data_IF_489254227939
#
_entry.id   IF_489254227939
#
_cell.length_a   1.000
_cell.length_b   1.000
_cell.length_c   1.000
_cell.angle_alpha   90.00
_cell.angle_beta   90.00
_cell.angle_gamma   90.00
#
_symmetry.space_group_name_H-M   'P 1'
#
loop_
_entity.id
_entity.type
_entity.pdbx_description
1 polymer ?
#
# COMPACT_ATOMS: atom_id res chain seq x y z
N UNK A 1 35.28 -20.14 -31.03
CA UNK A 1 35.34 -19.98 -28.82
C UNK A 1 34.66 -18.45 -29.21
N UNK A 2 33.36 -18.60 -29.02
CA UNK A 2 32.66 -17.14 -29.04
C UNK A 2 32.04 -16.74 -27.48
N UNK A 3 32.61 -16.52 -26.63
CA UNK A 3 31.88 -16.09 -26.00
C UNK A 3 30.83 -15.78 -25.56
N UNK A 4 29.55 -15.97 -25.45
CA UNK A 4 27.96 -15.56 -25.51
C UNK A 4 27.68 -14.61 -23.73
N UNK A 5 28.52 -13.43 -23.98
CA UNK A 5 27.92 -12.64 -22.84
C UNK A 5 25.93 -12.91 -22.66
N UNK A 6 26.20 -13.53 -21.23
CA UNK A 6 24.20 -13.71 -20.97
C UNK A 6 24.30 -12.74 -20.33
N UNK A 7 23.83 -11.40 -21.15
CA UNK A 7 23.21 -10.46 -20.07
C UNK A 7 22.42 -10.88 -19.24
N UNK A 8 22.58 -11.51 -17.70
CA UNK A 8 21.71 -11.80 -16.82
C UNK A 8 20.80 -10.60 -15.93
N UNK A 9 20.13 -10.02 -16.92
CA UNK A 9 19.42 -8.95 -15.51
C UNK A 9 18.94 -9.48 -14.63
N UNK A 10 19.64 -9.05 -13.64
CA UNK A 10 19.52 -9.19 -12.35
C UNK A 10 17.94 -8.01 -12.31
N UNK A 11 16.75 -8.57 -12.67
CA UNK A 11 15.88 -7.57 -12.05
C UNK A 11 15.71 -7.56 -10.23
N UNK A 12 16.05 -6.27 -9.98
CA UNK A 12 16.49 -5.82 -8.56
C UNK A 12 14.88 -5.66 -8.46
N UNK A 13 15.10 -6.77 -6.85
CA UNK A 13 13.49 -7.03 -6.56
C UNK A 13 13.19 -6.15 -5.35
N UNK A 14 13.96 -4.79 -5.43
CA UNK A 14 13.44 -3.81 -3.92
C UNK A 14 12.43 -2.75 -5.19
N UNK A 15 11.60 -3.70 -6.03
CA UNK A 15 10.76 -2.52 -6.95
C UNK A 15 9.76 -1.51 -5.94
N UNK A 16 10.63 -0.76 -5.55
CA UNK A 16 9.50 0.23 -4.99
C UNK A 16 8.44 0.63 -5.29
N UNK A 17 7.26 0.53 -4.95
CA UNK A 17 6.07 1.10 -5.72
C UNK A 17 5.85 2.69 -6.28
N UNK A 18 6.20 2.90 -5.29
CA UNK A 18 6.58 4.65 -5.49
C UNK A 18 7.54 5.21 -6.27
N UNK A 19 8.48 4.78 -6.81
CA UNK A 19 9.18 4.93 -8.18
C UNK A 19 9.08 4.26 -9.13
N UNK A 20 7.61 3.63 -9.43
CA UNK A 20 7.77 3.13 -10.60
C UNK A 20 7.29 3.91 -11.71
N UNK A 21 7.61 3.34 -13.00
CA UNK A 21 7.26 4.47 -14.24
C UNK A 21 6.11 4.49 -14.66
N UNK A 22 5.32 6.11 -14.32
CA UNK A 22 4.06 6.38 -14.48
C UNK A 22 3.73 6.04 -15.75
N UNK A 23 1.96 5.62 -16.12
CA UNK A 23 1.59 6.41 -17.40
C UNK A 23 2.02 7.92 -18.13
N UNK A 24 1.09 8.59 -18.71
CA UNK A 24 1.56 9.57 -19.15
C UNK A 24 0.23 10.45 -19.05
N UNK A 25 -0.66 9.97 -18.79
CA UNK A 25 -1.85 10.51 -17.61
C UNK A 25 -1.52 10.77 -16.71
N UNK A 26 -1.11 9.66 -15.60
CA UNK A 26 -1.15 9.72 -14.64
C UNK A 26 -0.11 10.87 -13.94
N UNK A 27 1.17 11.33 -15.14
CA UNK A 27 2.04 11.98 -15.17
C UNK A 27 1.50 13.45 -15.80
N UNK A 28 0.61 13.43 -16.89
CA UNK A 28 -0.33 14.95 -17.10
C UNK A 28 -0.75 15.27 -15.49
N UNK A 29 -1.26 14.35 -14.40
CA UNK A 29 -2.17 14.49 -13.50
C UNK A 29 -1.68 15.53 -12.51
N UNK A 30 -0.32 14.84 -12.42
CA UNK A 30 1.16 15.15 -11.29
C UNK A 30 1.75 16.74 -11.92
N UNK A 31 1.69 16.95 -13.15
CA UNK A 31 1.85 17.96 -13.74
C UNK A 31 0.78 18.76 -13.37
N UNK A 32 -0.17 18.80 -13.84
CA UNK A 32 -1.73 19.85 -13.69
C UNK A 32 -1.54 19.83 -11.77
N UNK A 33 -1.21 19.26 -10.68
CA UNK A 33 -1.18 19.56 -9.45
C UNK A 33 -0.03 20.61 -9.37
N UNK A 34 1.45 20.39 -9.85
CA UNK A 34 2.78 21.29 -9.70
C UNK A 34 2.68 22.15 -10.39
N UNK A 35 1.65 22.66 -11.54
CA UNK A 35 1.75 23.55 -12.33
C UNK A 35 1.87 25.11 -11.96
N UNK A 36 0.61 25.11 -10.71
CA UNK A 36 0.91 26.19 -10.05
C UNK A 36 1.80 26.74 -9.12
N UNK A 37 1.97 26.29 -8.66
CA UNK A 37 2.96 25.93 -7.75
C UNK A 37 4.55 27.08 -9.01
N UNK A 38 4.90 25.63 -9.56
CA UNK A 38 6.24 26.18 -10.16
C UNK A 38 5.92 27.19 -10.77
N UNK A 39 4.51 27.73 -11.72
CA UNK A 39 4.36 28.35 -12.36
C UNK A 39 3.57 30.10 -11.94
N UNK A 40 3.24 30.70 -10.12
CA UNK A 40 2.37 30.77 -9.77
C UNK A 40 3.23 32.12 -9.92
N UNK A 41 4.88 32.85 -10.67
CA UNK A 41 4.85 33.93 -10.70
C UNK A 41 4.07 34.77 -12.11
N UNK A 42 4.12 33.83 -13.28
CA UNK A 42 2.96 33.76 -14.35
C UNK A 42 2.06 33.84 -14.04
N UNK A 43 1.44 33.09 -13.01
CA UNK A 43 0.16 33.26 -12.71
C UNK A 43 -0.58 34.86 -11.87
N UNK A 44 0.61 35.05 -11.50
CA UNK A 44 0.94 36.75 -10.66
C UNK A 44 -0.47 36.19 -9.32
N UNK A 45 0.06 35.03 -8.88
CA UNK A 45 -0.50 34.75 -7.63
C UNK A 45 0.43 34.04 -6.42
N UNK A 46 -0.05 33.57 -5.22
CA UNK A 46 1.03 33.22 -4.03
C UNK A 46 0.98 31.54 -4.53
N UNK A 47 1.98 31.50 -4.15
CA UNK A 47 2.54 29.43 -4.81
C UNK A 47 1.44 28.64 -3.72
N UNK A 48 0.39 28.36 -4.44
CA UNK A 48 -0.78 27.27 -3.76
C UNK A 48 -0.99 25.83 -4.35
N UNK A 49 -1.43 24.78 -3.42
CA UNK A 49 -1.73 23.65 -3.88
C UNK A 49 -3.36 24.06 -4.96
N UNK A 50 -3.66 23.24 -6.23
CA UNK A 50 -4.88 23.86 -6.91
C UNK A 50 -6.08 22.61 -6.24
N UNK A 51 -6.76 23.66 -6.47
CA UNK A 51 -8.47 22.60 -6.11
C UNK A 51 -8.81 21.17 -7.47
N UNK A 52 -9.68 20.35 -7.08
CA UNK A 52 -9.49 19.41 -7.65
C UNK A 52 -10.33 19.52 -8.69
N UNK A 53 -11.30 20.64 -8.81
CA UNK A 53 -12.03 21.32 -10.05
C UNK A 53 -10.88 21.67 -11.54
N UNK A 54 -9.77 21.90 -10.63
CA UNK A 54 -8.95 22.91 -11.70
C UNK A 54 -7.74 21.78 -12.18
N UNK A 55 -7.83 20.76 -11.30
CA UNK A 55 -6.63 19.51 -11.45
C UNK A 55 -7.39 18.52 -12.78
N UNK A 56 -8.89 18.53 -12.25
CA UNK A 56 -9.62 17.36 -13.10
C UNK A 56 -9.70 18.24 -14.35
N UNK A 57 -10.38 19.36 -14.98
CA UNK A 57 -10.37 20.36 -16.15
C UNK A 57 -9.45 20.14 -16.93
N UNK A 58 -7.58 19.91 -16.21
CA UNK A 58 -6.43 20.75 -16.85
C UNK A 58 -6.19 19.00 -17.07
N UNK A 59 -6.44 17.90 -16.85
CA UNK A 59 -6.27 16.12 -17.00
C UNK A 59 -7.41 16.25 -18.82
N UNK A 60 -8.68 16.84 -18.24
CA UNK A 60 -9.38 16.75 -19.60
C UNK A 60 -8.86 17.46 -21.03
N UNK A 61 -8.23 18.57 -20.34
CA UNK A 61 -7.66 19.30 -21.46
C UNK A 61 -7.00 19.05 -22.30
N UNK A 62 -6.00 18.31 -21.62
CA UNK A 62 -4.57 17.12 -22.35
C UNK A 62 -4.97 15.89 -22.58
N UNK A 63 -5.82 15.22 -22.10
CA UNK A 63 -6.18 13.95 -22.32
C UNK A 63 -7.46 13.88 -22.68
N UNK A 64 -8.68 14.38 -23.87
CA UNK A 64 -9.94 14.02 -23.69
C UNK A 64 -10.50 12.96 -23.93
N UNK A 65 -9.17 11.19 -23.66
CA UNK A 65 -9.55 10.50 -23.97
C UNK A 65 -10.26 9.49 -22.25
N UNK A 66 -9.82 10.98 -21.49
CA UNK A 66 -10.27 10.46 -19.96
C UNK A 66 -11.57 11.00 -19.55
N UNK A 67 -12.09 9.54 -19.41
CA UNK A 67 -13.85 10.08 -19.11
C UNK A 67 -13.74 10.20 -17.33
N UNK A 68 -13.03 9.89 -16.77
CA UNK A 68 -13.01 9.64 -14.83
C UNK A 68 -11.41 10.07 -14.57
N UNK A 69 -11.42 11.64 -14.23
CA UNK A 69 -9.91 12.15 -13.98
C UNK A 69 -9.46 11.41 -12.85
N UNK A 70 -10.31 11.02 -11.68
CA UNK A 70 -10.75 10.59 -10.49
C UNK A 70 -10.24 8.94 -10.75
N UNK A 71 -10.63 8.29 -11.34
CA UNK A 71 -9.91 6.95 -11.64
C UNK A 71 -8.08 6.77 -11.91
N UNK A 72 -7.71 7.75 -12.86
CA UNK A 72 -6.22 8.09 -12.60
C UNK A 72 -5.68 8.62 -11.72
N UNK A 73 -6.37 8.97 -10.74
CA UNK A 73 -5.74 9.46 -9.47
C UNK A 73 -5.83 7.92 -8.27
N UNK A 74 -6.95 7.51 -8.84
CA UNK A 74 -7.16 6.19 -8.05
C UNK A 74 -5.88 5.00 -8.52
N UNK A 75 -5.22 5.18 -9.70
CA UNK A 75 -4.68 3.99 -10.25
C UNK A 75 -3.38 4.51 -9.59
N UNK A 76 -3.04 5.55 -9.01
CA UNK A 76 -1.56 6.60 -8.77
C UNK A 76 -0.83 5.14 -7.59
N UNK A 77 0.37 5.11 -7.78
CA UNK A 77 0.88 3.76 -6.90
C UNK A 77 0.61 4.28 -5.19
N UNK A 78 0.57 3.66 -4.34
CA UNK A 78 0.30 3.75 -3.07
C UNK A 78 0.89 2.70 -2.10
N UNK A 79 1.43 2.78 -0.86
CA UNK A 79 2.12 1.94 0.14
C UNK A 79 0.64 2.05 1.27
N UNK A 80 0.63 0.91 2.60
CA UNK A 80 0.13 0.90 3.67
C UNK A 80 0.74 1.42 4.20
N UNK A 81 0.25 2.27 6.02
CA UNK A 81 1.11 3.57 6.26
C UNK A 81 0.83 2.47 7.81
N UNK A 82 0.01 1.44 7.52
CA UNK A 82 0.12 0.17 9.16
C UNK A 82 -0.47 0.97 10.38
N UNK A 83 -1.25 2.01 10.16
CA UNK A 83 -2.07 2.75 11.24
C UNK A 83 -3.52 2.58 10.81
N UNK A 84 -4.17 2.14 11.74
CA UNK A 84 -5.55 1.46 10.82
C UNK A 84 -6.38 2.49 10.34
N UNK A 85 -6.49 3.83 10.77
CA UNK A 85 -7.00 4.88 10.70
C UNK A 85 -6.55 5.92 9.57
N UNK A 86 -5.51 5.74 9.34
CA UNK A 86 -5.07 6.44 8.26
C UNK A 86 -4.84 6.27 7.25
N UNK A 87 -5.34 6.87 5.65
CA UNK A 87 -5.22 6.71 4.28
C UNK A 87 -3.73 6.15 4.00
N UNK A 88 -4.23 5.02 2.95
CA UNK A 88 -2.67 4.56 2.30
C UNK A 88 -1.61 6.00 1.85
N UNK A 89 -0.44 5.55 1.78
CA UNK A 89 0.65 6.89 1.48
C UNK A 89 1.13 7.13 0.04
N UNK A 90 0.92 7.29 -0.72
CA UNK A 90 1.52 7.93 -1.96
C UNK A 90 1.38 9.31 -2.69
N UNK A 91 1.90 9.15 -3.75
CA UNK A 91 2.18 10.31 -4.57
C UNK A 91 1.55 11.68 -4.68
N UNK A 92 -0.44 11.81 -4.55
CA UNK A 92 -0.93 13.23 -4.11
C UNK A 92 -1.68 12.67 -2.60
N UNK A 93 -1.86 13.64 -2.28
CA UNK A 93 -2.91 14.24 -1.12
C UNK A 93 -3.82 14.78 -1.08
N UNK A 94 -5.05 14.77 -0.16
CA UNK A 94 -5.98 15.81 -0.36
C UNK A 94 -7.03 15.86 0.79
N UNK A 95 -7.26 17.29 1.29
CA UNK A 95 -7.73 17.19 2.14
C UNK A 95 -9.20 16.46 2.61
N UNK A 96 -9.71 16.13 3.64
CA UNK A 96 -10.99 15.69 4.27
C UNK A 96 -11.40 14.20 3.70
N UNK A 97 -10.27 13.65 2.98
CA UNK A 97 -10.47 12.36 2.63
C UNK A 97 -11.34 10.89 2.96
N UNK A 98 -11.97 10.46 2.36
CA UNK A 98 -12.94 9.44 2.92
C UNK A 98 -12.09 8.86 1.70
N UNK A 99 -11.69 7.00 2.04
CA UNK A 99 -10.82 6.39 1.29
C UNK A 99 -12.05 6.20 0.25
N UNK A 100 -11.74 6.15 -1.04
CA UNK A 100 -12.81 5.39 -2.36
C UNK A 100 -14.06 6.61 -2.88
N UNK A 101 -13.55 7.64 -2.14
CA UNK A 101 -14.67 8.92 -2.22
C UNK A 101 -13.80 10.08 -3.38
N UNK A 102 -14.40 10.02 -4.58
CA UNK A 102 -13.55 11.65 -5.16
C UNK A 102 -13.45 12.84 -4.52
N UNK A 103 -12.55 14.31 -4.45
CA UNK A 103 -12.37 14.42 -3.74
C UNK A 103 -13.35 15.54 -4.14
N UNK A 104 -14.08 16.45 -3.35
CA UNK A 104 -14.79 17.55 -3.69
C UNK A 104 -13.91 18.54 -4.41
N UNK A 105 -14.66 19.12 -5.35
CA UNK A 105 -14.29 20.50 -6.75
C UNK A 105 -13.63 21.48 -5.69
N UNK A 106 -14.16 22.16 -4.67
CA UNK A 106 -12.99 22.75 -4.03
C UNK A 106 -11.85 23.01 -2.98
N UNK A 107 -11.72 21.27 -2.80
CA UNK A 107 -10.90 20.39 -2.15
C UNK A 107 -9.22 20.80 -2.84
N UNK A 108 -8.35 21.08 -1.65
CA UNK A 108 -6.82 21.12 -2.36
C UNK A 108 -5.99 20.28 -2.36
N UNK A 109 -6.06 19.50 -3.61
CA UNK A 109 -4.82 18.58 -3.94
C UNK A 109 -3.48 18.76 -4.40
N UNK A 110 -2.55 18.15 -3.72
CA UNK A 110 -1.10 18.56 -3.12
C UNK A 110 -0.40 17.37 -3.35
N UNK A 111 0.93 17.51 -3.51
CA UNK A 111 2.33 16.31 -4.24
C UNK A 111 3.08 15.93 -2.76
N UNK A 112 3.42 14.76 -2.32
CA UNK A 112 3.95 13.91 -1.02
C UNK A 112 5.75 14.12 -2.04
N UNK A 113 6.25 14.03 -1.09
CA UNK A 113 7.96 14.07 -1.71
C UNK A 113 7.77 12.74 -2.78
N UNK A 114 7.07 11.69 -2.76
CA UNK A 114 7.05 10.57 -3.87
C UNK A 114 6.26 11.08 -4.67
N UNK A 115 5.53 12.26 -4.96
CA UNK A 115 5.14 12.73 -6.21
C UNK A 115 5.62 13.62 -6.91
N UNK A 116 6.66 14.54 -6.37
CA UNK A 116 7.40 15.59 -6.36
C UNK A 116 8.85 14.83 -7.35
N UNK A 117 9.05 13.51 -6.61
CA UNK A 117 10.23 12.87 -6.83
C UNK A 117 9.88 12.23 -8.08
N UNK A 118 8.09 11.61 -8.43
CA UNK A 118 8.00 11.30 -9.86
C UNK A 118 7.94 12.15 -10.94
N UNK A 119 7.66 13.31 -10.74
CA UNK A 119 7.83 14.30 -11.77
C UNK A 119 9.57 14.38 -12.40
N UNK A 120 10.09 13.64 -12.04
CA UNK A 120 11.51 13.69 -12.99
C UNK A 120 12.25 15.09 -12.62
N UNK A 121 12.73 15.28 -13.75
CA UNK A 121 14.12 16.46 -13.64
C UNK A 121 13.41 17.45 -14.92
N UNK A 122 12.27 17.12 -15.59
CA UNK A 122 11.70 18.03 -16.41
C UNK A 122 11.41 18.80 -15.97
N UNK A 123 10.87 18.77 -14.71
CA UNK A 123 9.76 20.28 -13.72
C UNK A 123 10.33 20.45 -12.66
N UNK A 124 11.74 20.20 -12.16
CA UNK A 124 12.21 20.82 -10.90
C UNK A 124 11.66 19.97 -9.77
N UNK A 125 10.81 19.00 -9.91
CA UNK A 125 9.56 18.67 -8.74
C UNK A 125 10.71 17.54 -8.07
N UNK A 126 11.79 16.86 -8.77
CA UNK A 126 12.53 16.21 -8.24
C UNK A 126 13.92 16.73 -6.99
N UNK A 127 14.37 18.27 -7.84
CA UNK A 127 15.14 18.94 -6.84
C UNK A 127 14.47 19.16 -5.58
N UNK A 128 13.29 19.90 -5.86
CA UNK A 128 12.55 19.78 -4.71
C UNK A 128 11.98 18.90 -3.71
N UNK A 129 11.80 17.69 -4.40
CA UNK A 129 12.07 16.59 -3.61
C UNK A 129 12.69 16.74 -2.39
N UNK A 130 14.32 16.47 -3.25
CA UNK A 130 15.50 16.26 -2.66
C UNK A 130 15.62 17.21 -1.51
N UNK A 131 15.62 18.73 -1.81
CA UNK A 131 15.22 19.82 -0.62
C UNK A 131 14.38 19.33 0.28
N UNK A 132 13.06 18.90 -0.16
CA UNK A 132 12.04 18.89 1.14
C UNK A 132 13.02 17.32 2.21
N UNK A 133 13.18 16.38 1.32
CA UNK A 133 13.82 15.31 1.71
C UNK A 133 14.98 15.64 3.40
N UNK A 134 15.74 16.95 2.69
CA UNK A 134 16.99 17.84 3.45
C UNK A 134 16.09 18.65 4.55
N UNK A 135 15.17 18.82 4.17
CA UNK A 135 14.27 19.15 5.60
C UNK A 135 13.89 18.34 6.64
N UNK A 136 13.64 17.11 6.20
CA UNK A 136 13.56 15.77 7.20
C UNK A 136 14.80 15.19 7.72
N UNK A 137 15.94 15.48 7.21
CA UNK A 137 17.14 15.02 7.36
C UNK A 137 17.49 15.49 8.92
N UNK A 138 17.19 17.52 8.34
CA UNK A 138 18.04 18.43 9.07
C UNK A 138 16.97 18.31 10.83
N UNK A 139 15.72 18.20 10.66
CA UNK A 139 15.21 18.09 11.49
C UNK A 139 15.29 16.35 12.83
N UNK A 140 15.57 15.92 11.90
CA UNK A 140 16.03 14.09 12.42
C UNK A 140 17.37 14.54 13.15
N UNK A 141 18.14 15.14 12.53
CA UNK A 141 19.64 15.29 12.89
C UNK A 141 19.51 16.44 14.58
N UNK A 142 18.80 17.84 14.17
CA UNK A 142 18.05 18.40 15.44
C UNK A 142 17.89 17.15 16.59
N UNK A 143 16.66 16.82 16.54
CA UNK A 143 16.11 15.66 17.23
C UNK A 143 17.22 14.72 17.86
N UNK A 144 18.33 14.24 17.32
CA UNK A 144 19.49 13.52 17.59
C UNK A 144 20.59 14.28 18.34
N UNK A 145 20.76 15.39 18.64
CA UNK A 145 21.39 16.37 19.00
C UNK A 145 21.02 16.52 20.35
N UNK A 146 19.65 16.61 20.59
CA UNK A 146 19.02 16.86 22.31
C UNK A 146 19.51 15.93 23.33
N UNK A 147 20.28 16.74 24.09
CA UNK A 147 20.52 15.46 24.99
C UNK A 147 19.56 15.04 26.27
N UNK A 148 20.00 13.57 26.49
CA UNK A 148 18.71 12.66 26.91
C UNK A 148 18.64 13.16 27.90
N UNK A 149 17.62 13.42 28.88
CA UNK A 149 17.63 13.33 30.35
C UNK A 149 16.31 12.33 31.13
N UNK A 150 17.06 11.41 31.80
CA UNK A 150 16.99 10.31 32.32
C UNK A 150 15.52 10.03 33.00
N UNK A 151 14.97 11.30 33.52
CA UNK A 151 13.31 11.13 33.97
C UNK A 151 12.56 12.84 32.78
N UNK A 152 12.97 13.00 32.00
CA UNK A 152 11.80 14.13 31.56
C UNK A 152 11.99 13.71 29.99
N UNK A 153 10.67 13.59 29.32
CA UNK A 153 10.61 13.27 27.74
C UNK A 153 11.19 14.49 27.24
N UNK A 154 12.04 15.35 26.83
CA UNK A 154 12.28 15.86 25.94
C UNK A 154 11.36 16.07 24.28
N UNK A 155 10.68 17.06 24.18
CA UNK A 155 9.74 17.44 23.14
C UNK A 155 11.04 17.87 22.02
N UNK A 156 11.67 17.64 20.79
CA UNK A 156 12.35 18.40 19.93
C UNK A 156 11.39 19.35 19.44
N UNK A 157 10.99 20.92 19.66
CA UNK A 157 10.38 21.58 19.07
C UNK A 157 11.51 22.61 17.98
N UNK A 158 11.15 22.83 16.97
CA UNK A 158 12.18 23.85 16.09
C UNK A 158 11.69 24.19 14.82
N UNK A 159 11.70 25.78 15.27
CA UNK A 159 11.29 26.97 13.99
C UNK A 159 11.98 26.30 13.02
N UNK A 160 10.48 26.04 11.79
CA UNK A 160 10.77 25.53 10.76
C UNK A 160 11.62 26.60 9.62
N UNK A 161 11.57 27.45 10.03
CA UNK A 161 12.53 28.10 8.91
C UNK A 161 13.85 28.54 9.37
N UNK A 162 14.17 27.84 10.53
CA UNK A 162 16.08 27.37 10.05
C UNK A 162 16.19 25.61 9.56
N UNK A 163 15.44 25.42 8.79
CA UNK A 163 15.51 24.34 7.65
C UNK A 163 15.38 24.47 6.39
N UNK A 164 14.27 25.54 6.37
CA UNK A 164 13.26 25.72 4.90
C UNK A 164 14.31 27.07 4.19
N UNK A 165 15.37 27.19 4.94
CA UNK A 165 15.80 28.80 3.67
C UNK A 165 16.08 28.59 2.73
N UNK A 166 16.86 27.69 2.05
CA UNK A 166 16.99 27.32 0.74
C UNK A 166 15.90 26.89 0.07
N UNK A 167 15.22 26.17 0.57
CA UNK A 167 13.76 26.04 -0.70
C UNK A 167 13.14 27.33 -0.75
N UNK A 168 13.31 28.42 -0.32
CA UNK A 168 12.43 29.66 -0.19
C UNK A 168 13.60 30.67 -1.59
N UNK A 169 14.54 30.11 -1.57
CA UNK A 169 16.07 30.56 -2.43
C UNK A 169 15.32 30.47 -4.09
N UNK A 170 14.89 31.57 -4.74
CA UNK A 170 15.06 31.42 -6.40
C UNK A 170 16.05 31.38 -6.84
N UNK A 171 16.53 30.35 -7.96
CA UNK A 171 17.46 30.02 -8.70
C UNK A 171 17.46 29.68 -10.48
N UNK A 172 18.17 29.68 -11.27
CA UNK A 172 17.82 29.34 -12.53
C UNK A 172 17.03 27.68 -12.50
N UNK A 173 17.47 27.37 -12.02
CA UNK A 173 16.91 25.89 -11.68
C UNK A 173 15.50 25.66 -11.13
N UNK A 174 15.22 26.58 -10.26
CA UNK A 174 14.34 26.85 -9.61
C UNK A 174 13.77 28.09 -9.42
N UNK A 175 12.74 28.49 -10.41
CA UNK A 175 12.45 30.13 -10.79
C UNK A 175 11.50 30.11 -9.79
N UNK A 176 10.97 29.51 -8.54
CA UNK A 176 9.53 30.02 -7.38
C UNK A 176 10.32 29.69 -6.22
N UNK A 177 9.99 30.22 -5.28
CA UNK A 177 9.54 30.46 -3.94
C UNK A 177 8.88 29.16 -3.51
N UNK A 178 9.40 28.05 -2.39
CA UNK A 178 9.13 27.55 -2.03
C UNK A 178 8.38 27.48 -0.40
N UNK A 179 7.35 28.32 -0.17
CA UNK A 179 7.09 28.59 1.09
C UNK A 179 6.56 27.78 2.21
N UNK A 180 6.95 28.30 3.23
CA UNK A 180 7.18 27.43 4.64
C UNK A 180 5.18 26.90 4.83
N UNK A 181 4.28 27.54 4.25
CA UNK A 181 3.31 26.80 4.37
C UNK A 181 3.01 25.89 3.36
N UNK A 182 3.70 25.53 2.04
CA UNK A 182 3.75 24.52 1.50
C UNK A 182 4.41 23.39 1.71
N UNK A 183 5.47 23.93 2.55
CA UNK A 183 6.30 23.21 2.94
C UNK A 183 5.77 22.30 4.24
N UNK A 184 5.03 23.07 5.02
CA UNK A 184 3.98 22.10 6.28
C UNK A 184 2.88 21.63 5.61
N UNK A 185 2.51 21.97 4.52
CA UNK A 185 1.30 20.84 3.94
C UNK A 185 2.03 19.82 3.57
N UNK A 186 2.90 19.48 3.05
CA UNK A 186 3.55 18.21 2.29
C UNK A 186 4.15 17.70 3.50
N UNK A 187 5.05 18.00 4.52
CA UNK A 187 5.21 17.41 5.65
C UNK A 187 4.31 16.98 6.55
N UNK A 188 3.17 17.73 7.26
CA UNK A 188 2.12 16.88 7.39
C UNK A 188 1.20 15.53 6.74
N UNK A 189 1.55 15.37 5.53
CA UNK A 189 1.40 14.12 4.33
C UNK A 189 2.30 13.26 3.97
N UNK A 190 3.36 13.05 5.05
CA UNK A 190 4.54 12.65 4.46
C UNK A 190 4.50 11.15 5.61
N UNK A 191 5.04 9.85 4.73
CA UNK A 191 4.44 9.05 5.32
C UNK A 191 4.86 8.97 6.76
N UNK A 192 5.88 9.22 6.99
CA UNK A 192 5.77 9.91 8.60
C UNK A 192 5.75 11.44 8.63
N UNK A 193 4.67 11.47 9.14
CA UNK A 193 4.33 13.09 9.40
C UNK A 193 4.58 14.01 10.70
N UNK A 194 5.37 14.92 10.29
CA UNK A 194 6.03 15.86 10.66
C UNK A 194 4.85 16.86 10.96
N UNK A 195 4.90 17.27 12.35
CA UNK A 195 3.46 18.18 13.16
C UNK A 195 3.95 19.05 13.14
N UNK A 196 3.28 20.41 12.91
CA UNK A 196 4.00 21.81 12.57
C UNK A 196 3.09 22.37 13.13
N UNK A 197 2.96 23.28 14.24
CA UNK A 197 2.26 23.97 14.81
C UNK A 197 2.76 25.38 15.36
N UNK A 198 1.30 26.22 15.59
CA UNK A 198 1.25 27.87 16.05
C UNK A 198 1.95 28.63 14.70
N UNK A 199 1.42 29.78 14.81
CA UNK A 199 1.79 30.66 13.40
C UNK A 199 3.46 30.73 13.43
N UNK A 200 4.35 30.69 14.27
CA UNK A 200 5.83 30.46 14.33
C UNK A 200 5.99 29.16 13.38
N UNK A 201 5.30 28.23 12.81
CA UNK A 201 5.75 27.45 12.20
C UNK A 201 6.77 26.22 13.16
N UNK A 202 6.03 25.82 14.59
CA UNK A 202 7.28 24.56 15.34
C UNK A 202 7.14 23.39 14.61
N UNK A 203 7.88 23.11 13.97
CA UNK A 203 7.75 21.43 13.51
C UNK A 203 8.66 20.88 15.48
N UNK A 204 8.09 19.62 15.00
CA UNK A 204 7.78 18.93 16.25
C UNK A 204 8.75 17.59 15.92
N UNK A 205 9.89 17.24 16.50
CA UNK A 205 10.45 16.08 16.27
C UNK A 205 10.75 15.23 16.73
N UNK A 206 11.12 14.22 16.68
CA UNK A 206 10.97 12.67 17.90
C UNK A 206 11.69 11.77 17.26
N UNK A 207 12.04 10.66 18.22
CA UNK A 207 12.62 9.48 17.53
C UNK A 207 12.40 8.68 16.35
N UNK A 208 11.19 8.48 16.26
CA UNK A 208 10.74 8.04 14.99
C UNK A 208 11.13 8.77 13.46
N UNK A 209 11.73 9.91 13.74
CA UNK A 209 12.51 10.43 12.54
C UNK A 209 13.89 10.04 11.99
N UNK A 210 14.86 9.41 13.28
CA UNK A 210 16.10 8.95 13.55
C UNK A 210 16.34 7.54 11.95
N UNK A 211 15.41 7.29 11.24
CA UNK A 211 15.75 6.24 10.26
C UNK A 211 15.88 7.34 9.11
N UNK A 212 15.24 8.34 8.94
CA UNK A 212 15.72 9.52 7.88
C UNK A 212 17.10 10.28 8.28
N UNK A 213 18.31 10.02 9.33
CA UNK A 213 19.36 11.01 9.68
C UNK A 213 20.86 10.74 8.60
N UNK A 214 20.42 9.42 7.71
CA UNK A 214 21.26 8.94 6.40
C UNK A 214 20.72 9.07 5.21
N UNK A 215 19.31 9.58 5.51
CA UNK A 215 18.83 9.70 4.04
C UNK A 215 19.26 11.04 3.03
N UNK A 216 19.80 11.06 2.30
CA UNK A 216 20.52 12.02 1.54
C UNK A 216 19.65 12.50 0.53
N UNK A 217 18.47 12.27 -0.02
CA UNK A 217 17.84 12.62 -1.42
C UNK A 217 16.94 11.72 -1.44
N UNK A 218 15.66 12.09 -2.29
CA UNK A 218 14.15 11.59 -2.19
C UNK A 218 14.28 10.14 -2.88
N UNK A 219 15.19 9.70 -3.38
CA UNK A 219 14.87 8.39 -3.92
C UNK A 219 15.51 7.03 -2.47
N UNK A 220 16.45 7.77 -1.97
CA UNK A 220 16.62 7.09 -0.70
C UNK A 220 15.67 7.47 0.43
N UNK A 221 14.83 8.26 0.52
CA UNK A 221 13.49 8.63 1.15
C UNK A 221 12.57 7.19 1.19
N UNK A 222 12.31 7.52 -0.58
CA UNK A 222 11.40 6.55 -0.99
C UNK A 222 11.43 4.62 -0.76
N UNK A 223 13.20 4.82 -0.60
CA UNK A 223 13.47 3.03 0.14
C UNK A 223 12.95 3.17 1.40
N UNK A 224 13.71 4.10 2.58
CA UNK A 224 13.29 3.72 3.70
C UNK A 224 11.52 3.85 4.02
N UNK A 225 10.56 4.24 3.67
CA UNK A 225 9.39 4.51 2.96
C UNK A 225 8.48 3.04 3.19
N UNK A 226 9.80 2.61 1.77
CA UNK A 226 8.89 1.24 1.20
C UNK A 226 9.33 0.23 2.06
N UNK A 227 10.51 0.09 2.73
CA UNK A 227 10.75 -1.04 4.14
C UNK A 227 9.97 -0.63 4.69
N UNK A 228 10.18 0.47 5.65
CA UNK A 228 8.73 0.86 6.49
C UNK A 228 7.38 0.34 6.23
N UNK A 229 6.57 0.78 4.55
CA UNK A 229 5.99 0.18 4.59
C UNK A 229 5.33 -1.70 4.37
N UNK A 230 6.67 -2.20 4.27
CA UNK A 230 6.77 -3.19 3.90
C UNK A 230 6.62 -4.18 5.60
N UNK A 231 7.62 -3.53 6.13
CA UNK A 231 7.35 -3.71 7.88
C UNK A 231 6.42 -3.89 8.71
N UNK A 232 5.34 -2.90 8.38
CA UNK A 232 3.76 -3.01 8.64
C UNK A 232 2.89 -4.31 8.23
N UNK A 233 3.64 -4.76 6.84
CA UNK A 233 3.08 -6.20 6.57
C UNK A 233 3.43 -7.17 7.42
N UNK A 234 4.42 -6.91 7.78
CA UNK A 234 5.22 -8.07 9.51
C UNK A 234 3.59 -8.62 9.91
N UNK A 235 3.30 -9.37 9.64
CA UNK A 235 1.73 -10.25 10.27
C UNK A 235 2.14 -10.68 11.74
N UNK A 236 1.18 -10.15 13.01
CA UNK A 236 1.84 -10.73 14.06
C UNK A 236 2.21 -11.85 13.91
N UNK A 237 3.29 -12.52 15.07
CA UNK A 237 3.39 -14.22 14.97
C UNK A 237 2.30 -14.64 15.51
N UNK A 238 1.86 -15.84 14.98
CA UNK A 238 0.81 -17.52 15.22
C UNK A 238 1.31 -17.45 16.88
N UNK A 239 -0.19 -17.07 17.84
CA UNK A 239 0.34 -17.36 19.23
C UNK A 239 0.61 -18.95 19.19
N UNK A 240 -0.47 -19.72 18.15
CA UNK A 240 -0.06 -20.82 17.75
C UNK A 240 -0.18 -21.58 16.14
N UNK A 241 0.41 -22.76 16.66
CA UNK A 241 0.87 -23.39 14.89
C UNK A 241 -1.24 -23.67 14.28
N UNK A 242 -1.49 -23.61 15.58
CA UNK A 242 -2.66 -24.28 14.77
C UNK A 242 -3.93 -23.24 14.44
N UNK A 243 -3.49 -21.89 14.58
CA UNK A 243 -4.59 -20.49 14.28
C UNK A 243 -5.02 -20.76 13.08
N UNK A 244 -4.54 -21.14 11.65
CA UNK A 244 -5.38 -21.44 10.51
C UNK A 244 -6.12 -22.38 10.71
N UNK A 245 -6.17 -23.76 11.30
CA UNK A 245 -7.23 -24.34 10.98
C UNK A 245 -8.35 -23.96 12.23
N UNK A 246 -7.46 -23.67 13.33
CA UNK A 246 -8.77 -22.76 14.09
C UNK A 246 -9.83 -21.98 13.91
N UNK A 247 -9.08 -20.75 12.69
CA UNK A 247 -9.43 -19.95 11.72
C UNK A 247 -10.73 -20.09 10.63
N UNK A 248 -10.52 -21.23 10.18
CA UNK A 248 -11.25 -22.13 9.51
C UNK A 248 -12.21 -22.62 10.04
N UNK A 249 -11.84 -23.56 10.98
CA UNK A 249 -12.99 -24.47 12.19
C UNK A 249 -13.96 -23.07 12.04
N UNK A 250 -13.69 -21.91 12.65
CA UNK A 250 -14.65 -21.03 13.79
C UNK A 250 -15.19 -20.24 12.14
N UNK A 251 -14.74 -19.89 11.13
CA UNK A 251 -15.58 -19.54 9.82
C UNK A 251 -16.30 -20.12 9.51
N UNK A 252 -15.82 -21.58 9.54
CA UNK A 252 -16.98 -22.54 9.02
C UNK A 252 -18.94 -22.56 10.21
N UNK A 253 -17.81 -22.53 11.63
CA UNK A 253 -19.27 -22.17 12.27
C UNK A 253 -20.53 -21.15 12.20
N UNK A 254 -19.78 -19.89 11.90
CA UNK A 254 -20.23 -18.62 11.74
C UNK A 254 -21.40 -18.48 10.21
N UNK A 255 -20.35 -19.14 9.12
CA UNK A 255 -21.13 -19.45 8.08
C UNK A 255 -22.58 -20.23 8.14
N UNK A 256 -22.37 -21.32 9.01
CA UNK A 256 -23.58 -22.01 9.35
C UNK A 256 -24.58 -21.63 10.16
N UNK A 257 -24.30 -20.50 10.62
CA UNK A 257 -25.65 -19.52 11.86
C UNK A 257 -25.80 -18.30 10.31
N UNK A 258 -25.44 -18.25 9.07
CA UNK A 258 -25.81 -17.71 8.36
C UNK A 258 -26.90 -17.39 6.92
N UNK A 259 -28.61 -17.06 7.52
CA UNK A 259 -29.55 -17.31 6.86
C UNK A 259 -29.57 -18.32 5.39
N UNK A 260 -28.43 -17.13 4.82
CA UNK A 260 -28.60 -17.95 3.31
C UNK A 260 -27.44 -18.84 3.29
N UNK A 261 -27.17 -19.61 4.10
CA UNK A 261 -26.57 -20.67 3.68
C UNK A 261 -26.68 -21.68 3.80
N UNK A 262 -27.50 -21.99 2.74
CA UNK A 262 -28.71 -23.10 2.97
C UNK A 262 -28.82 -24.21 2.95
N UNK A 263 -27.57 -24.89 2.71
CA UNK A 263 -26.91 -26.51 1.92
C UNK A 263 -26.57 -26.96 3.94
N UNK A 264 -26.43 -26.38 4.68
CA UNK A 264 -25.71 -26.59 6.36
C UNK A 264 -24.95 -27.60 6.28
N UNK A 265 -24.23 -27.30 4.94
CA UNK A 265 -22.61 -28.13 5.06
C UNK A 265 -21.46 -27.02 5.33
N UNK A 266 -20.73 -28.20 5.94
CA UNK A 266 -19.75 -26.78 6.79
C UNK A 266 -18.92 -26.55 5.60
N UNK A 267 -18.07 -25.34 5.70
CA UNK A 267 -17.25 -24.82 4.72
C UNK A 267 -16.16 -25.66 4.37
N UNK A 268 -15.64 -25.78 5.18
CA UNK A 268 -14.40 -26.62 5.15
C UNK A 268 -15.22 -28.32 5.51
N UNK A 269 -14.83 -29.70 4.65
CA UNK A 269 -14.36 -30.97 5.29
C UNK A 269 -13.23 -31.16 5.16
N UNK A 270 -12.22 -31.69 5.86
CA UNK A 270 -10.72 -32.26 5.39
C UNK A 270 -10.97 -33.12 4.85
N UNK A 271 -9.90 -32.67 3.64
CA UNK A 271 -10.13 -33.59 1.81
C UNK A 271 -9.51 -34.92 2.75
N UNK A 272 -8.19 -34.90 3.83
CA UNK A 272 -7.29 -36.02 4.05
C UNK A 272 -6.83 -35.39 5.37
N UNK A 273 -6.40 -35.92 6.04
CA UNK A 273 -5.87 -35.67 7.60
C UNK A 273 -4.35 -35.35 7.29
N UNK A 274 -3.94 -35.25 6.19
CA UNK A 274 -2.07 -35.34 5.86
C UNK A 274 -2.26 -33.89 5.64
N UNK A 275 -3.25 -33.28 4.86
CA UNK A 275 -3.16 -31.78 3.90
C UNK A 275 -3.29 -31.04 5.42
N UNK A 276 -4.40 -31.33 6.27
CA UNK A 276 -4.84 -30.54 7.23
C UNK A 276 -3.64 -30.60 8.37
N UNK A 277 -2.90 -31.42 8.70
CA UNK A 277 -1.72 -31.72 9.39
C UNK A 277 -0.92 -30.77 9.25
N UNK A 278 -0.47 -30.84 7.43
CA UNK A 278 0.34 -29.94 7.26
C UNK A 278 0.02 -28.29 7.60
N UNK A 279 -0.89 -27.57 7.40
CA UNK A 279 -1.02 -26.60 7.80
C UNK A 279 -0.63 -25.74 8.85
N UNK A 280 -0.62 -26.84 9.91
CA UNK A 280 0.32 -26.29 11.35
C UNK A 280 1.82 -26.37 10.89
N UNK A 281 2.71 -27.29 10.33
CA UNK A 281 3.63 -27.67 10.47
C UNK A 281 4.43 -26.62 10.28
N UNK A 282 5.80 -26.19 10.61
CA UNK A 282 6.77 -25.47 9.81
C UNK A 282 7.19 -25.71 8.61
N UNK A 283 8.17 -25.24 7.49
CA UNK A 283 8.73 -25.10 6.30
C UNK A 283 10.42 -24.99 6.68
N UNK A 284 10.97 -26.27 6.91
CA UNK A 284 12.53 -26.14 6.98
C UNK A 284 12.96 -25.90 5.70
N UNK A 285 12.14 -26.18 4.57
CA UNK A 285 13.15 -26.31 3.12
C UNK A 285 12.54 -25.81 2.00
N UNK A 286 12.50 -25.27 0.87
CA UNK A 286 12.20 -25.05 -0.07
C UNK A 286 11.20 -26.31 -0.41
N UNK A 287 11.13 -27.68 -0.38
CA UNK A 287 10.16 -28.60 -0.98
C UNK A 287 9.15 -28.57 0.05
N UNK A 288 9.31 -28.10 1.21
CA UNK A 288 8.33 -28.15 2.23
C UNK A 288 7.52 -27.27 1.96
N UNK A 289 7.96 -25.62 1.69
CA UNK A 289 7.12 -24.40 1.53
C UNK A 289 6.13 -25.01 0.47
N UNK A 290 6.29 -25.73 -0.56
CA UNK A 290 6.00 -26.16 -1.98
C UNK A 290 4.59 -26.80 -1.51
N UNK A 291 5.23 -28.53 -0.58
CA UNK A 291 4.13 -29.47 0.31
C UNK A 291 2.64 -28.53 0.79
N UNK A 292 3.58 -27.58 1.29
CA UNK A 292 1.96 -26.85 2.58
C UNK A 292 1.74 -25.68 1.89
N UNK A 293 1.83 -25.00 0.70
CA UNK A 293 0.91 -24.58 -0.37
C UNK A 293 0.02 -25.18 -0.99
N UNK A 294 0.96 -26.13 -1.74
CA UNK A 294 0.05 -27.40 -2.26
C UNK A 294 -1.24 -28.00 -0.94
N UNK A 295 -0.83 -27.93 0.39
CA UNK A 295 -2.09 -28.66 1.38
C UNK A 295 -2.94 -27.79 1.50
N UNK A 296 -2.83 -26.24 1.56
CA UNK A 296 -3.18 -25.00 1.72
C UNK A 296 -4.36 -25.33 0.60
N UNK A 297 -4.11 -25.45 -0.51
CA UNK A 297 -4.87 -25.05 -1.86
C UNK A 297 -6.12 -27.01 -2.04
N UNK A 298 -5.42 -27.76 -1.68
CA UNK A 298 -5.97 -28.75 -1.33
C UNK A 298 -7.24 -28.47 -0.34
N UNK A 299 -6.94 -27.97 0.50
CA UNK A 299 -7.99 -27.93 1.69
C UNK A 299 -8.56 -26.66 0.94
N UNK A 300 -8.43 -26.07 0.36
CA UNK A 300 -9.40 -24.22 0.37
C UNK A 300 -10.28 -24.67 -1.68
N UNK A 301 -9.66 -25.58 -2.67
CA UNK A 301 -10.52 -26.36 -3.52
C UNK A 301 -11.59 -26.78 -3.17
N UNK A 302 -11.33 -27.29 -1.61
CA UNK A 302 -12.50 -28.44 -1.11
C UNK A 302 -13.66 -27.62 -0.83
N UNK A 303 -13.64 -26.56 -0.39
CA UNK A 303 -14.83 -25.71 0.17
C UNK A 303 -16.39 -26.21 -0.54
N UNK A 304 -16.81 -26.48 0.60
CA UNK A 304 -18.79 -26.64 0.00
C UNK A 304 -19.44 -25.56 0.40
N UNK A 305 -19.40 -24.55 -0.93
CA UNK A 305 -19.77 -23.25 -1.19
C UNK A 305 -21.66 -23.65 -2.00
N UNK A 306 -22.38 -23.24 -1.24
CA UNK A 306 -24.03 -23.16 -1.73
C UNK A 306 -23.82 -22.88 -2.85
N UNK A 307 -24.99 -23.39 -3.67
CA UNK A 307 -25.62 -22.98 -4.99
C UNK A 307 -25.55 -21.53 -5.56
N UNK A 308 -24.62 -20.98 -6.04
CA UNK A 308 -24.92 -19.51 -6.22
C UNK A 308 -25.61 -19.10 -7.58
N UNK A 309 -26.77 -18.18 -7.68
CA UNK A 309 -27.47 -18.02 -9.12
C UNK A 309 -26.35 -17.66 -9.69
N UNK A 310 -26.58 -18.43 -11.05
CA UNK A 310 -25.79 -18.00 -12.60
C UNK A 310 -25.80 -16.49 -12.72
N UNK A 311 -24.27 -15.95 -13.11
CA UNK A 311 -24.17 -14.67 -13.32
C UNK A 311 -24.25 -14.64 -14.67
N UNK A 312 -24.94 -14.27 -15.78
CA UNK A 312 -25.25 -14.34 -16.87
C UNK A 312 -25.47 -15.35 -17.53
N UNK A 313 -26.24 -16.04 -16.76
CA UNK A 313 -26.59 -17.49 -17.36
C UNK A 313 -25.28 -19.04 -17.21
N UNK A 314 -24.21 -18.93 -17.01
CA UNK A 314 -22.91 -18.69 -16.97
C UNK A 314 -22.65 -19.43 -15.39
N UNK A 315 -22.10 -21.21 -15.05
CA UNK A 315 -21.80 -21.40 -13.99
C UNK A 315 -20.71 -20.33 -13.46
N UNK A 316 -20.22 -20.51 -12.16
CA UNK A 316 -19.12 -19.75 -11.87
C UNK A 316 -18.12 -20.95 -11.83
N UNK A 317 -17.13 -20.95 -12.51
CA UNK A 317 -15.72 -21.85 -12.37
C UNK A 317 -14.95 -21.54 -11.40
N UNK A 318 -14.39 -22.61 -10.30
CA UNK A 318 -13.63 -21.86 -9.28
C UNK A 318 -13.92 -22.01 -7.84
N UNK A 319 -13.67 -22.78 -7.19
CA UNK A 319 -14.18 -22.83 -5.47
C UNK A 319 -13.83 -21.30 -5.20
N UNK A 320 -13.07 -20.44 -5.22
CA UNK A 320 -12.75 -18.66 -4.56
C UNK A 320 -13.62 -17.96 -5.52
N UNK A 321 -13.91 -18.66 -6.83
CA UNK A 321 -15.13 -17.43 -7.30
C UNK A 321 -16.32 -17.56 -6.99
N UNK A 322 -16.44 -19.38 -6.73
CA UNK A 322 -18.51 -19.48 -6.48
C UNK A 322 -18.38 -18.73 -4.70
N UNK A 323 -17.33 -18.35 -3.85
CA UNK A 323 -17.81 -17.60 -2.76
C UNK A 323 -17.23 -16.51 -2.79
N UNK A 324 -16.92 -15.43 -4.10
CA UNK A 324 -17.49 -14.04 -4.37
C UNK A 324 -18.62 -14.15 -4.66
N UNK A 325 -18.84 -14.85 -5.34
CA UNK A 325 -20.55 -14.87 -6.00
C UNK A 325 -21.23 -14.85 -4.69
N UNK A 326 -21.14 -15.80 -3.46
CA UNK A 326 -22.09 -16.12 -2.32
C UNK A 326 -21.95 -14.50 -1.64
N UNK A 327 -20.89 -14.03 -1.38
CA UNK A 327 -21.14 -12.94 -0.60
C UNK A 327 -20.88 -11.63 -1.27
N UNK A 328 -21.67 -11.44 -2.74
CA UNK A 328 -21.88 -11.20 -3.81
C UNK A 328 -23.64 -11.13 -3.34
N UNK A 329 -23.80 -11.99 -3.49
CA UNK A 329 -25.75 -12.21 -3.36
C UNK A 329 -26.14 -12.39 -1.74
N UNK A 330 -25.08 -12.45 -0.85
CA UNK A 330 -25.84 -12.52 0.53
C UNK A 330 -25.27 -11.69 1.55
N UNK A 331 -24.60 -10.85 1.24
CA UNK A 331 -23.70 -9.39 2.11
C UNK A 331 -23.68 -8.40 1.54
N UNK A 332 -24.35 -7.18 2.49
CA UNK A 332 -24.57 -6.17 1.96
C UNK A 332 -23.38 -5.22 2.58
N UNK A 333 -23.18 -3.78 1.86
CA UNK A 333 -21.97 -2.97 2.27
C UNK A 333 -22.00 -2.44 3.67
N UNK A 334 -20.95 -2.39 4.25
CA UNK A 334 -19.56 -2.25 4.10
C UNK A 334 -19.22 -3.96 4.09
N UNK A 335 -19.69 -4.77 4.31
CA UNK A 335 -19.59 -6.36 4.92
C UNK A 335 -19.49 -6.89 3.79
N UNK A 336 -19.78 -6.79 2.83
CA UNK A 336 -19.30 -7.56 1.20
C UNK A 336 -17.50 -7.22 0.56
N UNK A 337 -17.69 -5.73 0.59
CA UNK A 337 -16.29 -4.77 0.27
C UNK A 337 -15.33 -5.43 1.18
N UNK A 338 -15.36 -5.48 2.30
CA UNK A 338 -14.41 -6.57 3.48
C UNK A 338 -14.09 -7.71 2.88
N UNK A 339 -15.09 -8.30 2.40
CA UNK A 339 -14.84 -9.99 2.86
C UNK A 339 -13.93 -10.13 1.00
N UNK A 340 -14.67 -9.45 0.19
CA UNK A 340 -14.00 -9.69 -1.14
C UNK A 340 -12.49 -9.18 -0.76
N UNK A 341 -11.76 -8.05 -0.55
CA UNK A 341 -11.01 -7.32 -0.40
C UNK A 341 -9.88 -8.79 0.60
N UNK A 342 -10.36 -9.20 1.74
CA UNK A 342 -9.72 -10.47 2.45
C UNK A 342 -9.64 -11.82 1.59
N UNK A 343 -10.68 -11.62 0.41
CA UNK A 343 -10.27 -13.34 -0.15
C UNK A 343 -9.57 -12.94 -1.15
N UNK A 344 -9.20 -11.89 -1.74
CA UNK A 344 -8.03 -11.74 -1.99
C UNK A 344 -6.70 -11.80 -2.03
N UNK A 345 -6.42 -11.48 -0.62
CA UNK A 345 -5.33 -12.71 -0.19
C UNK A 345 -5.00 -13.79 -0.12
N UNK A 346 -6.20 -14.88 -0.13
CA UNK A 346 -6.10 -16.61 -0.61
C UNK A 346 -5.70 -16.57 -2.17
N UNK A 347 -6.55 -15.59 -2.63
CA UNK A 347 -5.68 -15.29 -4.08
C UNK A 347 -4.75 -15.35 -4.92
N UNK A 348 -4.11 -14.28 -3.85
CA UNK A 348 -2.75 -14.07 -4.02
C UNK A 348 -1.78 -15.31 -3.04
N UNK A 349 -1.63 -15.90 -2.47
CA UNK A 349 -1.59 -16.97 -2.00
C UNK A 349 -1.14 -17.95 -2.86
N UNK A 350 -2.41 -18.64 -3.98
CA UNK A 350 -2.95 -18.93 -5.19
C UNK A 350 -1.77 -18.21 -6.17
N UNK A 351 -1.35 -17.18 -6.46
CA UNK A 351 -0.21 -16.55 -7.64
C UNK A 351 0.63 -17.06 -7.05
N UNK A 352 1.14 -16.56 -5.76
CA UNK A 352 2.47 -17.45 -4.97
C UNK A 352 2.78 -19.08 -5.41
N UNK A 353 1.43 -19.87 -5.14
CA UNK A 353 1.43 -21.61 -5.18
C UNK A 353 2.14 -21.61 -6.86
N UNK A 354 1.73 -20.62 -7.49
CA UNK A 354 1.60 -20.84 -9.07
C UNK A 354 2.89 -19.98 -9.99
N UNK A 355 3.57 -19.20 -9.16
CA UNK A 355 4.87 -18.49 -9.89
C UNK A 355 5.55 -19.44 -10.55
N UNK A 356 5.80 -20.73 -10.60
CA UNK A 356 6.67 -21.81 -10.91
C UNK A 356 5.94 -22.26 -12.07
N UNK A 357 4.97 -22.06 -12.22
CA UNK A 357 4.11 -23.07 -13.43
C UNK A 357 3.64 -22.00 -14.38
N UNK A 358 4.11 -20.69 -14.25
CA UNK A 358 3.89 -19.76 -15.31
C UNK A 358 5.01 -19.39 -15.64
N UNK A 359 5.48 -19.03 -16.55
CA UNK A 359 6.60 -18.48 -17.26
C UNK A 359 6.59 -17.41 -18.34
N UNK A 360 5.10 -16.50 -18.24
CA UNK A 360 4.91 -15.53 -18.86
C UNK A 360 5.12 -14.34 -17.93
N UNK A 361 5.49 -12.75 -18.58
CA UNK A 361 5.99 -12.22 -18.01
C UNK A 361 4.89 -11.67 -17.08
N UNK A 362 3.52 -11.62 -17.37
CA UNK A 362 2.33 -10.88 -16.33
C UNK A 362 2.42 -12.02 -15.35
N UNK A 363 2.65 -13.47 -15.38
CA UNK A 363 2.30 -13.80 -14.27
C UNK A 363 3.63 -14.03 -12.98
N UNK A 364 4.69 -13.39 -13.62
CA UNK A 364 5.84 -13.12 -12.91
C UNK A 364 5.29 -11.90 -12.18
N UNK A 365 4.69 -11.20 -12.98
CA UNK A 365 4.48 -9.66 -12.20
C UNK A 365 3.39 -9.96 -11.14
N UNK A 366 2.51 -10.65 -11.56
CA UNK A 366 1.60 -10.92 -10.52
C UNK A 366 1.96 -11.70 -9.52
N UNK A 367 2.78 -12.90 -9.37
CA UNK A 367 4.24 -13.25 -7.91
C UNK A 367 4.60 -12.46 -7.44
N UNK A 368 5.25 -11.28 -7.97
CA UNK A 368 6.23 -10.12 -7.55
C UNK A 368 4.91 -9.33 -6.59
N UNK A 369 4.25 -8.90 -7.31
CA UNK A 369 3.28 -8.23 -6.68
C UNK A 369 2.64 -8.95 -5.48
N UNK A 370 2.43 -10.11 -5.37
CA UNK A 370 1.74 -10.99 -4.25
C UNK A 370 2.76 -11.06 -3.51
N UNK A 371 4.01 -11.55 -4.10
CA UNK A 371 5.01 -11.78 -2.77
C UNK A 371 5.37 -10.24 -1.97
N UNK A 372 5.03 -8.82 -2.34
CA UNK A 372 5.09 -7.60 -1.89
C UNK A 372 3.87 -7.36 -0.63
N UNK A 373 2.46 -7.86 -1.19
CA UNK A 373 1.51 -7.97 -0.73
C UNK A 373 1.80 -9.07 0.57
N UNK A 374 2.65 -10.03 0.71
CA UNK A 374 2.88 -11.28 1.86
C UNK A 374 3.79 -9.91 2.19
N UNK A 375 4.51 -9.26 2.07
CA UNK A 375 5.59 -8.89 2.98
C UNK A 375 7.04 -10.13 2.80
N UNK A 376 7.14 -10.79 1.69
CA UNK A 376 8.03 -11.68 1.57
C UNK A 376 8.88 -10.93 0.56
N UNK A 377 10.34 -11.66 1.05
CA UNK A 377 10.94 -11.04 0.13
C UNK A 377 11.61 -11.46 -1.35
N UNK A 378 11.62 -10.79 -2.06
CA UNK A 378 12.13 -11.58 -3.62
C UNK A 378 12.26 -12.30 -4.07
N UNK A 379 13.69 -13.09 -3.01
CA UNK A 379 14.52 -14.36 -3.64
C UNK A 379 14.02 -14.82 -1.82
N UNK A 380 13.47 -16.09 -1.82
CA UNK A 380 13.11 -16.77 -0.56
C UNK A 380 14.24 -17.75 -0.14
N UNK A 381 15.03 -16.71 0.83
CA UNK A 381 15.80 -18.14 1.96
C UNK A 381 15.35 -18.79 2.82
N UNK A 382 14.60 -17.90 3.74
CA UNK A 382 14.21 -17.99 4.70
C UNK A 382 12.56 -18.76 4.70
N UNK A 383 13.16 -20.40 4.05
CA UNK A 383 11.26 -20.71 3.75
C UNK A 383 10.37 -20.85 4.89
N UNK A 384 10.99 -21.48 6.03
CA UNK A 384 10.23 -21.21 7.60
C UNK A 384 9.48 -19.93 7.99
N UNK A 385 10.07 -18.87 7.90
CA UNK A 385 9.72 -17.53 7.92
C UNK A 385 8.66 -17.73 6.91
N UNK A 386 8.56 -17.76 5.60
CA UNK A 386 7.73 -17.59 4.18
C UNK A 386 6.41 -18.10 4.55
N UNK A 387 6.88 -19.17 5.22
CA UNK A 387 5.83 -20.18 5.25
C UNK A 387 4.58 -19.59 6.62
N UNK A 388 5.42 -19.47 7.41
CA UNK A 388 5.16 -18.87 8.45
C UNK A 388 4.04 -17.82 8.36
N UNK A 389 4.69 -16.36 7.46
CA UNK A 389 4.12 -15.50 6.50
C UNK A 389 2.35 -15.60 5.94
N UNK A 390 2.78 -16.36 5.02
CA UNK A 390 1.58 -17.07 4.36
C UNK A 390 0.41 -17.77 5.48
N UNK A 391 0.91 -17.97 6.66
CA UNK A 391 -0.17 -18.86 7.12
C UNK A 391 -1.13 -17.76 8.42
N UNK A 392 -0.09 -16.47 8.40
CA UNK A 392 -0.73 -15.70 9.18
C UNK A 392 -1.38 -14.66 8.49
N UNK A 393 -1.41 -14.38 7.17
CA UNK A 393 -2.38 -13.75 6.23
C UNK A 393 -3.10 -14.39 5.98
N UNK A 394 -3.31 -15.67 5.55
CA UNK A 394 -4.53 -16.45 5.44
C UNK A 394 -5.25 -16.61 6.39
N UNK A 395 -5.05 -16.83 7.67
CA UNK A 395 -5.80 -17.00 8.97
C UNK A 395 -5.86 -15.31 9.13
N UNK A 396 -5.68 -14.39 9.30
CA UNK A 396 -5.89 -12.79 9.35
C UNK A 396 -6.68 -12.87 8.60
N UNK A 397 -6.99 -13.27 7.08
CA UNK A 397 -8.02 -13.04 5.91
C UNK A 397 -9.54 -13.50 6.28
N UNK A 398 -9.17 -14.84 6.85
CA UNK A 398 -10.66 -16.16 7.09
C UNK A 398 -11.12 -15.24 8.23
N UNK A 399 -10.16 -14.91 9.26
CA UNK A 399 -10.80 -14.08 10.20
C UNK A 399 -11.95 -12.85 9.98
N UNK A 400 -10.73 -12.08 9.31
CA UNK A 400 -11.88 -10.63 8.57
C UNK A 400 -12.86 -10.91 7.98
N UNK A 401 -13.27 -11.73 6.83
CA UNK A 401 -14.38 -13.04 6.28
C UNK A 401 -15.44 -12.82 7.46
N UNK A 402 -14.36 -14.15 8.48
CA UNK A 402 -15.81 -14.39 9.39
C UNK A 402 -16.07 -13.21 10.62
N UNK A 403 -15.83 -12.08 10.69
CA UNK A 403 -16.63 -10.91 11.27
C UNK A 403 -17.13 -10.19 10.26
N UNK A 404 -16.79 -10.14 8.83
CA UNK A 404 -17.84 -9.47 7.63
C UNK A 404 -18.95 -10.33 7.57
N UNK A 405 -18.64 -11.37 7.51
CA UNK A 405 -20.16 -12.11 7.56
C UNK A 405 -21.01 -12.16 9.44
N UNK A 406 -20.06 -12.47 10.07
CA UNK A 406 -20.61 -11.94 11.79
C UNK A 406 -21.50 -10.66 11.90
N UNK A 407 -21.31 -9.84 11.18
CA UNK A 407 -21.64 -7.97 10.87
C UNK A 407 -22.77 -8.75 10.25
N UNK A 408 -23.28 -8.89 9.13
CA UNK A 408 -24.39 -8.82 8.58
C UNK A 408 -25.54 -9.84 8.68
N UNK A 409 -25.00 -10.82 9.50
CA UNK A 409 -25.82 -11.53 10.57
C UNK A 409 -26.55 -10.45 11.69
N UNK A 410 -26.12 -9.78 12.34
CA UNK A 410 -26.60 -9.07 13.26
C UNK A 410 -27.15 -7.54 12.96
N UNK A 411 -27.53 -7.48 11.29
CA UNK A 411 -28.23 -6.51 10.95
C UNK A 411 -29.35 -7.19 10.09
#
# INVERSE_FOLDING_TARGET
MTELEVDTGVVDVSDNVLKMTLEPVQLALLSAIWKPVYNAENFNIEPAWPTWDFVSRKVYETHPEVTDAFEVLQSLPKVATGRSNMASYGLVWWGGSVEGLPPQLNVHVGLTIAGLHALGRETSGRATADDLVNVVQQIALADAELEPKPMEVIEGKHPLKNFTKHLRSTHMAKPFEFSDRLTTSVLRQEFTPIQVEGDDLIAKSGAWLRSYIEVADSAQYLDVVNGKALAFHKPEELVSPLTLVQTLDYLTHVLLTHPKWTNGTRLVTAPDLESASLLGLPAVSRSDYDTRMTALFTVVDQFKIPKVELVDGKEVVGTLNRLTAWFNQSLDEPARSEAIAALKVIRDARVLRNERQHSGLDSRAAAIAARGRFGLPPVTTDWAGAWNQVRVRVATALDDIRRSVQSSIEH
#
